data_IF_290665383594
#
_entry.id   IF_290665383594
#
_cell.length_a   1.000
_cell.length_b   1.000
_cell.length_c   1.000
_cell.angle_alpha   90.00
_cell.angle_beta   90.00
_cell.angle_gamma   90.00
#
_symmetry.space_group_name_H-M   'P 1'
#
loop_
_entity.id
_entity.type
_entity.pdbx_description
1 polymer ?
#
# COMPACT_ATOMS: atom_id res chain seq x y z
N UNK A 1 43.48 -9.73 1.77
CA UNK A 1 44.15 -8.88 2.53
C UNK A 1 42.85 -7.81 3.04
N UNK A 2 42.44 -7.82 4.65
CA UNK A 2 41.30 -7.44 5.00
C UNK A 2 41.42 -5.84 5.58
N UNK A 3 40.55 -4.86 5.41
CA UNK A 3 39.98 -4.11 6.48
C UNK A 3 38.52 -3.37 6.17
N UNK A 4 37.78 -3.73 7.23
CA UNK A 4 37.65 -3.16 8.47
C UNK A 4 37.20 -1.32 8.02
N UNK A 5 36.50 -1.24 9.14
CA UNK A 5 35.63 0.11 9.19
C UNK A 5 34.19 0.22 8.71
N UNK A 6 32.88 -0.01 9.57
CA UNK A 6 32.34 0.55 10.75
C UNK A 6 32.49 1.94 10.83
N UNK A 7 31.19 2.71 10.84
CA UNK A 7 30.50 3.75 11.13
C UNK A 7 29.54 3.85 10.57
N UNK A 8 28.37 3.30 11.61
CA UNK A 8 27.49 4.31 12.43
C UNK A 8 25.83 4.85 11.61
N UNK A 9 25.27 4.45 11.84
CA UNK A 9 24.48 4.74 13.22
C UNK A 9 23.16 5.70 13.05
N UNK A 10 22.30 5.59 12.42
CA UNK A 10 21.11 6.79 13.06
C UNK A 10 19.95 6.23 12.98
N UNK A 11 19.30 5.30 13.69
CA UNK A 11 17.61 5.13 14.02
C UNK A 11 17.33 6.51 14.30
N UNK A 12 16.18 6.92 13.63
CA UNK A 12 15.06 7.73 14.41
C UNK A 12 13.92 7.37 15.27
N UNK A 13 13.39 7.56 15.92
CA UNK A 13 12.51 6.75 16.60
C UNK A 13 11.74 8.24 16.44
N UNK A 14 9.93 7.87 17.25
CA UNK A 14 9.31 8.90 17.35
C UNK A 14 8.19 9.08 16.15
N UNK A 15 6.40 8.89 16.29
CA UNK A 15 6.17 8.63 17.37
C UNK A 15 4.64 7.74 17.75
N UNK A 16 4.35 6.77 18.23
CA UNK A 16 2.84 6.23 18.05
C UNK A 16 1.84 7.24 18.71
N UNK A 17 0.89 7.24 18.09
CA UNK A 17 0.06 8.56 18.87
C UNK A 17 -1.64 7.28 19.43
N UNK A 18 -1.15 7.19 20.70
CA UNK A 18 -1.96 6.37 21.87
C UNK A 18 -2.63 7.27 22.23
N UNK A 19 -3.88 7.22 22.22
CA UNK A 19 -4.70 7.33 23.58
C UNK A 19 -5.13 6.31 24.17
N UNK A 20 -5.04 5.67 25.35
CA UNK A 20 -5.49 6.02 26.39
C UNK A 20 -7.10 6.59 26.60
N UNK A 21 -7.94 5.52 27.81
CA UNK A 21 -7.78 5.36 28.77
C UNK A 21 -8.98 4.75 28.81
N UNK A 22 -9.38 3.63 29.59
CA UNK A 22 -10.91 3.00 30.30
C UNK A 22 -10.95 1.58 30.78
N UNK A 23 -10.09 1.91 32.39
CA UNK A 23 -10.31 0.60 33.45
C UNK A 23 -12.41 1.21 33.79
N UNK A 24 -12.83 -0.55 33.47
CA UNK A 24 -14.47 -0.12 34.13
C UNK A 24 -14.28 -1.56 34.78
N UNK A 25 -13.98 -2.41 35.99
CA UNK A 25 -14.37 -3.11 37.03
C UNK A 25 -15.69 -3.35 36.67
N UNK A 26 -16.21 -4.34 36.74
CA UNK A 26 -17.28 -4.87 37.11
C UNK A 26 -17.97 -6.43 36.87
N UNK A 27 -17.85 -7.15 38.01
CA UNK A 27 -18.41 -8.32 38.41
C UNK A 27 -20.19 -8.09 38.18
N UNK A 28 -20.71 -8.97 37.60
CA UNK A 28 -22.25 -9.40 38.05
C UNK A 28 -23.03 -9.98 37.07
N UNK A 29 -23.22 -11.60 36.42
CA UNK A 29 -24.28 -12.18 37.10
C UNK A 29 -25.73 -11.73 36.11
N UNK A 30 -26.14 -12.29 35.64
CA UNK A 30 -27.65 -12.46 35.72
C UNK A 30 -28.71 -12.12 34.63
N UNK A 31 -29.44 -12.84 34.02
CA UNK A 31 -30.73 -12.66 33.46
C UNK A 31 -31.22 -12.03 32.87
N UNK A 32 -31.99 -12.33 32.01
CA UNK A 32 -33.49 -12.71 31.40
C UNK A 32 -33.65 -10.88 30.38
N UNK A 33 -34.11 -11.44 29.28
CA UNK A 33 -34.98 -11.44 28.48
C UNK A 33 -35.61 -10.34 28.19
N UNK A 34 -36.17 -9.57 26.50
CA UNK A 34 -36.30 -9.25 25.55
C UNK A 34 -36.72 -7.69 25.31
N UNK A 35 -36.13 -6.55 25.46
CA UNK A 35 -36.54 -5.57 24.65
C UNK A 35 -35.63 -5.06 24.12
N UNK A 36 -35.69 -5.39 22.85
CA UNK A 36 -34.90 -4.42 21.60
C UNK A 36 -35.53 -3.41 21.71
N UNK A 37 -34.90 -1.65 21.71
CA UNK A 37 -36.04 -0.74 21.55
C UNK A 37 -35.44 -0.75 19.71
N UNK A 38 -36.44 -0.41 18.92
CA UNK A 38 -36.20 -0.60 17.66
C UNK A 38 -35.15 0.38 17.44
N UNK A 39 -33.51 0.11 16.68
CA UNK A 39 -32.69 0.49 16.60
C UNK A 39 -32.64 0.92 15.13
N UNK A 40 -33.23 2.43 15.10
CA UNK A 40 -33.58 3.38 13.74
C UNK A 40 -32.17 3.14 13.34
N UNK A 41 -31.89 2.40 12.27
CA UNK A 41 -30.89 1.88 11.29
C UNK A 41 -30.98 2.92 10.70
N UNK A 42 -30.83 4.38 11.04
CA UNK A 42 -30.18 5.69 10.46
C UNK A 42 -28.88 5.24 9.44
N UNK A 43 -29.12 4.99 8.41
CA UNK A 43 -27.93 4.66 7.21
C UNK A 43 -26.73 5.88 7.15
N UNK A 44 -25.64 5.78 7.60
CA UNK A 44 -24.25 6.48 7.01
C UNK A 44 -24.23 6.64 5.91
N UNK A 45 -23.88 8.54 5.78
CA UNK A 45 -23.80 8.22 4.25
C UNK A 45 -22.26 7.91 3.73
N UNK A 46 -22.56 7.45 1.98
CA UNK A 46 -21.15 6.61 1.94
C UNK A 46 -20.41 7.46 1.74
N UNK A 47 -19.07 7.02 2.58
CA UNK A 47 -17.62 7.36 2.31
C UNK A 47 -17.38 7.60 0.54
N UNK A 48 -16.52 8.61 1.23
CA UNK A 48 -16.00 8.71 -0.54
C UNK A 48 -14.98 8.17 -1.20
N UNK A 49 -15.33 8.53 -2.27
CA UNK A 49 -14.02 7.38 -3.26
C UNK A 49 -12.43 7.70 -2.83
N UNK A 50 -12.03 6.74 -2.42
CA UNK A 50 -10.20 6.45 -2.54
C UNK A 50 -9.48 6.97 -3.83
N UNK A 51 -8.37 7.38 -3.68
CA UNK A 51 -7.62 8.29 -4.98
C UNK A 51 -7.54 6.95 -5.72
N UNK A 52 -7.54 7.20 -6.91
CA UNK A 52 -7.50 6.40 -8.14
C UNK A 52 -5.54 6.15 -8.01
N UNK A 53 -5.22 5.11 -8.15
CA UNK A 53 -3.88 4.43 -7.82
C UNK A 53 -3.73 4.66 -9.68
N UNK A 54 -2.45 5.94 -10.02
CA UNK A 54 -2.34 6.15 -10.73
C UNK A 54 -1.44 4.48 -11.64
N UNK A 55 -1.76 4.85 -12.89
CA UNK A 55 -0.55 3.35 -13.56
C UNK A 55 0.09 4.50 -15.13
N UNK A 56 1.30 3.74 -14.86
CA UNK A 56 2.33 4.32 -15.89
C UNK A 56 2.45 3.23 -16.79
N UNK A 57 2.42 3.62 -18.05
CA UNK A 57 3.32 2.42 -18.94
C UNK A 57 4.75 2.85 -19.79
N UNK A 58 6.00 2.24 -19.10
CA UNK A 58 6.90 2.24 -20.29
C UNK A 58 7.31 1.40 -21.15
N UNK A 59 7.21 1.73 -22.33
CA UNK A 59 7.38 1.06 -23.49
C UNK A 59 8.43 1.03 -24.78
N UNK A 60 9.32 -0.32 -25.01
CA UNK A 60 10.58 -0.51 -25.32
C UNK A 60 11.57 0.07 -24.99
N UNK A 61 11.48 -0.10 -23.75
CA UNK A 61 12.72 0.28 -22.13
C UNK A 61 13.97 -0.46 -22.25
N UNK A 62 15.22 -0.65 -22.03
CA UNK A 62 15.95 -1.25 -21.77
C UNK A 62 16.33 -1.17 -20.02
N UNK A 63 16.21 -2.29 -19.07
CA UNK A 63 16.53 -2.27 -18.03
C UNK A 63 17.64 -2.56 -17.54
N UNK A 64 18.28 -1.70 -16.56
CA UNK A 64 19.81 -1.92 -15.76
C UNK A 64 18.78 -2.43 -14.21
N UNK A 65 19.45 -3.70 -14.31
CA UNK A 65 18.95 -4.86 -12.59
C UNK A 65 19.63 -4.08 -11.57
N UNK A 66 20.97 -3.86 -11.90
CA UNK A 66 22.02 -3.38 -10.66
C UNK A 66 22.37 -4.78 -10.22
N UNK A 67 22.50 -6.37 -11.22
CA UNK A 67 23.50 -7.59 -10.80
C UNK A 67 24.13 -7.23 -11.63
N UNK A 68 24.30 -7.01 -13.30
CA UNK A 68 25.58 -6.93 -13.59
C UNK A 68 25.61 -5.95 -14.62
N UNK A 69 26.13 -5.23 -15.42
CA UNK A 69 26.44 -4.48 -16.21
C UNK A 69 26.00 -4.24 -17.63
N UNK A 70 24.99 -5.40 -17.88
CA UNK A 70 24.43 -5.47 -19.13
C UNK A 70 23.12 -5.50 -18.41
N UNK A 71 22.43 -4.22 -19.93
CA UNK A 71 21.15 -4.33 -19.69
C UNK A 71 20.41 -5.05 -20.72
N UNK A 72 18.80 -5.22 -19.92
CA UNK A 72 18.04 -6.00 -20.70
C UNK A 72 17.66 -6.02 -22.00
N UNK A 73 17.22 -7.21 -22.59
CA UNK A 73 16.66 -6.65 -24.09
C UNK A 73 15.35 -6.10 -23.65
N UNK A 74 14.92 -5.14 -25.21
CA UNK A 74 13.98 -4.12 -25.18
C UNK A 74 12.54 -5.07 -24.26
N UNK A 75 11.68 -3.44 -23.30
CA UNK A 75 10.87 -4.46 -22.98
C UNK A 75 9.83 -3.32 -22.28
N UNK A 76 8.71 -3.87 -21.81
CA UNK A 76 7.44 -3.25 -21.48
C UNK A 76 7.41 -2.93 -20.50
N UNK A 77 7.36 -1.92 -19.20
CA UNK A 77 7.25 -1.97 -17.81
C UNK A 77 5.51 -1.43 -17.60
N UNK A 78 5.10 -1.71 -17.03
CA UNK A 78 3.71 -1.44 -16.15
C UNK A 78 4.05 -0.84 -14.72
N UNK A 79 3.83 0.22 -14.55
CA UNK A 79 4.14 0.80 -12.54
C UNK A 79 2.96 0.97 -12.36
N UNK A 80 2.05 0.80 -11.32
CA UNK A 80 0.91 1.34 -10.20
C UNK A 80 1.51 1.42 -9.21
N UNK A 81 1.05 3.00 -8.91
CA UNK A 81 1.72 4.43 -7.92
C UNK A 81 3.35 4.37 -8.21
N UNK A 82 4.04 3.33 -7.25
CA UNK A 82 5.36 3.14 -6.93
C UNK A 82 5.83 1.75 -7.13
N UNK A 83 5.27 0.90 -7.91
CA UNK A 83 5.25 -0.28 -7.26
C UNK A 83 5.43 -1.06 -9.52
N UNK A 84 6.63 -1.39 -9.45
CA UNK A 84 6.73 -2.53 -11.48
C UNK A 84 5.80 -3.39 -10.24
N UNK A 85 4.83 -3.10 -11.73
CA UNK A 85 3.51 -4.25 -11.52
C UNK A 85 3.95 -5.43 -12.13
N UNK A 86 4.42 -5.17 -13.70
CA UNK A 86 4.73 -6.41 -14.63
C UNK A 86 5.70 -5.64 -15.59
N UNK A 87 6.76 -6.79 -15.87
CA UNK A 87 7.84 -6.78 -16.96
C UNK A 87 6.86 -7.38 -18.23
N UNK A 88 7.13 -6.69 -19.48
CA UNK A 88 6.69 -7.94 -20.86
C UNK A 88 7.19 -7.48 -21.62
N UNK A 89 7.85 -9.06 -22.21
CA UNK A 89 8.41 -8.96 -23.92
C UNK A 89 7.47 -8.37 -25.08
N UNK A 90 6.34 -8.92 -24.86
CA UNK A 90 5.49 -8.57 -25.39
C UNK A 90 4.51 -7.63 -26.12
N UNK A 91 4.13 -7.48 -27.16
CA UNK A 91 3.60 -6.15 -27.63
C UNK A 91 2.29 -5.77 -26.87
N UNK A 92 2.77 -4.07 -26.26
CA UNK A 92 1.88 -3.67 -25.69
C UNK A 92 0.68 -2.91 -26.82
N UNK A 93 -0.47 -3.28 -26.68
CA UNK A 93 -1.93 -2.52 -26.98
C UNK A 93 -1.25 -0.84 -27.46
N UNK A 94 -0.75 -0.43 -28.75
CA UNK A 94 -0.87 0.91 -29.40
C UNK A 94 -2.07 1.44 -28.99
N UNK A 95 -1.69 2.49 -27.40
CA UNK A 95 -3.33 3.53 -27.09
C UNK A 95 -3.66 4.67 -28.15
N UNK A 96 -4.56 4.51 -28.47
CA UNK A 96 -5.14 5.40 -29.60
C UNK A 96 -6.06 5.83 -29.07
N UNK A 97 -5.61 7.29 -27.92
CA UNK A 97 -7.05 7.63 -27.54
C UNK A 97 -7.62 9.02 -28.75
N UNK A 98 -9.16 9.12 -28.37
CA UNK A 98 -10.57 9.90 -29.53
C UNK A 98 -9.19 11.30 -29.50
N UNK A 99 -9.24 11.55 -30.61
CA UNK A 99 -9.18 13.15 -31.32
C UNK A 99 -10.63 13.83 -30.76
#
# INVERSE_FOLDING_TARGET
MRAFGLLASMAVVLASVACSTGDGDTSSTESTEPGHPAESTQAAPPAPPAPATAVTDFRNVKIFDGHSDRLSAPSNVRVKGNRIQRISTERCPTSRGPR
#
